data_IF_398176719993
#
_entry.id   IF_398176719993
#
_cell.length_a   1.000
_cell.length_b   1.000
_cell.length_c   1.000
_cell.angle_alpha   90.00
_cell.angle_beta   90.00
_cell.angle_gamma   90.00
#
_symmetry.space_group_name_H-M   'P 1'
#
loop_
_entity.id
_entity.type
_entity.pdbx_description
1 polymer ?
#
# COMPACT_ATOMS: atom_id res chain seq x y z
N UNK A 1 12.73 -19.79 -12.42
CA UNK A 1 13.39 -20.12 -13.53
C UNK A 1 14.25 -21.82 -11.70
N UNK A 2 13.82 -22.90 -11.97
CA UNK A 2 14.78 -23.77 -10.85
C UNK A 2 16.10 -23.81 -11.49
N UNK A 3 17.04 -24.11 -10.60
CA UNK A 3 18.58 -24.29 -10.94
C UNK A 3 19.17 -24.92 -10.09
N UNK A 4 20.03 -25.89 -10.16
CA UNK A 4 20.89 -26.89 -9.16
C UNK A 4 22.05 -25.84 -8.76
N UNK A 5 22.54 -25.18 -9.44
CA UNK A 5 23.62 -24.20 -8.75
C UNK A 5 23.15 -22.89 -9.06
N UNK A 6 24.21 -21.87 -7.97
CA UNK A 6 24.35 -20.57 -8.41
C UNK A 6 25.32 -20.22 -9.91
N UNK A 7 26.15 -20.85 -10.13
CA UNK A 7 26.81 -21.14 -11.23
C UNK A 7 26.45 -21.11 -12.64
N UNK A 8 24.99 -22.44 -12.22
CA UNK A 8 24.12 -22.32 -13.44
C UNK A 8 22.78 -21.65 -13.73
N UNK A 9 22.72 -20.94 -12.65
CA UNK A 9 21.62 -19.44 -12.43
C UNK A 9 22.61 -18.80 -13.45
N UNK A 10 23.69 -18.27 -13.09
CA UNK A 10 24.73 -17.04 -14.07
C UNK A 10 24.85 -17.78 -15.61
N UNK A 11 24.55 -18.71 -15.68
CA UNK A 11 24.43 -19.15 -17.38
C UNK A 11 22.52 -18.69 -17.89
N UNK A 12 21.58 -19.36 -16.68
CA UNK A 12 20.70 -19.07 -17.41
C UNK A 12 20.44 -17.36 -17.41
N UNK A 13 20.65 -16.15 -16.74
CA UNK A 13 20.79 -15.00 -16.89
C UNK A 13 21.09 -14.43 -18.06
N UNK A 14 22.42 -15.26 -18.46
CA UNK A 14 23.67 -14.65 -19.03
C UNK A 14 22.96 -15.02 -20.64
N UNK A 15 22.12 -15.91 -20.97
CA UNK A 15 21.73 -16.42 -22.27
C UNK A 15 20.35 -15.37 -21.92
N UNK A 16 19.49 -15.24 -20.84
CA UNK A 16 18.23 -14.69 -21.04
C UNK A 16 18.90 -13.28 -21.47
N UNK A 17 19.61 -12.43 -21.20
CA UNK A 17 20.16 -10.86 -21.41
C UNK A 17 20.58 -11.25 -22.44
N UNK A 18 21.30 -12.17 -23.73
CA UNK A 18 22.27 -12.04 -24.78
C UNK A 18 20.69 -11.25 -26.34
N UNK A 19 19.62 -11.58 -25.63
CA UNK A 19 18.68 -10.67 -26.96
C UNK A 19 18.03 -9.45 -26.49
N UNK A 20 18.42 -9.10 -25.47
CA UNK A 20 17.64 -8.01 -24.31
C UNK A 20 18.25 -6.71 -24.44
N UNK A 21 17.88 -5.30 -24.74
CA UNK A 21 18.07 -4.32 -24.18
C UNK A 21 18.55 -4.05 -22.88
N UNK A 22 19.54 -3.20 -22.00
CA UNK A 22 20.06 -2.93 -21.13
C UNK A 22 18.95 -2.21 -20.20
N UNK A 23 18.76 -2.77 -19.24
CA UNK A 23 17.70 -2.10 -18.43
C UNK A 23 17.98 -0.47 -18.33
N UNK A 24 16.53 0.30 -18.25
CA UNK A 24 16.82 1.79 -17.83
C UNK A 24 16.81 2.23 -16.34
N UNK A 25 18.13 2.36 -15.14
CA UNK A 25 17.84 2.51 -14.38
C UNK A 25 16.75 3.33 -14.05
N UNK A 26 16.95 4.63 -14.63
CA UNK A 26 16.13 5.98 -14.25
C UNK A 26 14.51 5.30 -14.17
N UNK A 27 14.52 4.63 -15.41
CA UNK A 27 12.64 4.55 -15.67
C UNK A 27 12.68 3.52 -14.29
N UNK A 28 13.30 2.40 -14.45
CA UNK A 28 13.71 1.61 -12.98
C UNK A 28 13.24 2.03 -11.44
N UNK A 29 13.62 3.00 -10.93
CA UNK A 29 13.41 3.65 -10.05
C UNK A 29 12.39 4.17 -10.32
N UNK A 30 12.09 5.23 -11.25
CA UNK A 30 10.62 5.77 -11.21
C UNK A 30 9.60 5.25 -10.90
N UNK A 31 9.09 3.62 -11.73
CA UNK A 31 8.08 2.62 -11.03
C UNK A 31 8.29 2.12 -10.12
N UNK A 32 9.51 1.88 -9.65
CA UNK A 32 10.07 1.38 -8.85
C UNK A 32 9.70 2.14 -6.95
N UNK A 33 9.52 3.49 -7.03
CA UNK A 33 9.00 4.77 -6.62
C UNK A 33 7.29 5.02 -6.57
N UNK A 34 6.34 4.40 -7.56
CA UNK A 34 5.16 4.41 -7.45
C UNK A 34 4.44 3.86 -6.75
N UNK A 35 4.11 4.01 -5.52
CA UNK A 35 3.62 2.97 -4.63
C UNK A 35 2.11 2.46 -5.15
N UNK A 36 1.55 2.75 -6.16
CA UNK A 36 -0.10 2.31 -6.53
C UNK A 36 0.42 1.44 -7.59
N UNK A 37 0.07 -0.27 -7.05
CA UNK A 37 -0.28 -1.22 -7.53
C UNK A 37 -1.41 -0.76 -8.93
N UNK A 38 -2.14 0.29 -8.90
CA UNK A 38 -3.21 0.15 -10.22
C UNK A 38 -2.02 1.18 -11.06
N UNK A 39 -0.89 1.72 -10.72
CA UNK A 39 -0.43 2.46 -11.70
C UNK A 39 0.41 1.08 -12.75
N UNK A 40 1.02 -0.12 -11.72
CA UNK A 40 1.68 -0.90 -12.13
C UNK A 40 0.65 -2.11 -13.36
N UNK A 41 -0.55 -1.88 -13.25
CA UNK A 41 -1.63 -2.90 -14.10
C UNK A 41 -2.15 -2.44 -15.32
N UNK A 42 -1.99 -0.88 -15.76
CA UNK A 42 -2.13 -0.55 -16.87
C UNK A 42 -3.62 -0.13 -17.04
N UNK A 43 -4.45 -0.25 -15.96
CA UNK A 43 -5.72 0.40 -16.38
C UNK A 43 -5.68 2.23 -16.05
N UNK A 44 -6.01 2.22 -17.60
CA UNK A 44 -5.82 4.07 -18.05
C UNK A 44 -6.10 5.01 -16.92
N UNK A 45 -6.18 5.46 -15.57
CA UNK A 45 -6.61 6.27 -14.70
C UNK A 45 -5.31 7.43 -15.66
N UNK A 46 -5.92 8.23 -16.20
CA UNK A 46 -5.56 9.63 -16.56
C UNK A 46 -4.95 10.36 -14.87
N UNK A 47 -3.66 10.67 -15.66
CA UNK A 47 -3.11 11.80 -15.41
C UNK A 47 -3.68 13.24 -14.13
N UNK A 48 -4.01 12.30 -13.34
CA UNK A 48 -5.08 13.22 -12.36
C UNK A 48 -4.61 12.94 -10.69
N UNK A 49 -4.08 11.78 -10.52
CA UNK A 49 -3.55 11.76 -9.03
C UNK A 49 -2.11 12.16 -8.36
N UNK A 50 -1.94 13.43 -9.19
CA UNK A 50 -0.66 14.63 -8.22
C UNK A 50 -1.33 15.52 -7.03
N UNK A 51 -2.11 15.29 -6.72
CA UNK A 51 -2.46 15.35 -5.36
C UNK A 51 -3.21 13.84 -4.27
N UNK A 52 -1.61 13.56 -4.01
CA UNK A 52 -1.83 13.38 -2.40
C UNK A 52 -0.64 12.12 -2.73
N UNK A 53 0.61 12.91 -1.88
CA UNK A 53 2.06 11.76 -1.87
C UNK A 53 1.07 11.33 -0.46
N UNK A 54 1.09 10.05 -0.58
CA UNK A 54 0.31 9.65 0.77
C UNK A 54 1.47 9.55 2.03
N UNK A 55 0.85 9.98 2.75
CA UNK A 55 1.80 10.17 4.36
C UNK A 55 1.77 8.65 4.31
N UNK A 56 3.19 7.76 3.77
CA UNK A 56 3.69 6.32 4.01
C UNK A 56 3.59 5.90 5.58
N UNK A 57 4.04 6.87 6.36
CA UNK A 57 4.50 6.55 7.78
C UNK A 57 3.11 6.61 8.29
N UNK A 58 1.84 7.55 8.17
CA UNK A 58 0.38 7.94 8.39
C UNK A 58 0.04 6.68 8.15
N UNK A 59 -0.45 6.10 6.87
CA UNK A 59 -0.78 4.70 6.02
C UNK A 59 0.12 3.65 7.22
N UNK A 60 1.03 3.50 6.94
CA UNK A 60 1.99 2.24 7.96
C UNK A 60 1.22 2.02 9.55
N UNK A 61 1.22 3.43 9.96
CA UNK A 61 0.48 3.22 11.36
C UNK A 61 -0.50 3.19 11.70
N UNK A 62 -1.74 3.26 10.73
CA UNK A 62 -3.06 2.68 10.73
C UNK A 62 -3.11 1.17 10.27
N UNK A 63 -2.20 0.50 9.58
CA UNK A 63 -2.21 -0.63 9.46
C UNK A 63 -1.64 -1.45 10.76
N UNK A 64 -1.22 -1.08 11.34
CA UNK A 64 -1.22 -1.46 13.00
C UNK A 64 -1.89 -1.57 13.78
N UNK A 65 -2.91 -0.62 13.60
CA UNK A 65 -4.64 -0.63 14.51
C UNK A 65 -5.23 -1.88 14.57
N UNK A 66 -5.86 -2.04 15.21
CA UNK A 66 -6.86 -3.46 15.25
C UNK A 66 -7.85 -3.22 14.20
N UNK A 67 -8.13 -4.10 13.43
CA UNK A 67 -8.87 -4.22 12.41
C UNK A 67 -8.86 -3.17 11.34
N UNK A 68 -7.84 -2.61 11.01
CA UNK A 68 -7.62 -1.97 9.94
C UNK A 68 -6.89 -2.80 9.23
N UNK A 69 -7.27 -2.84 7.73
CA UNK A 69 -6.69 -3.79 6.37
C UNK A 69 -6.26 -2.43 5.43
N UNK A 70 -5.37 -3.00 4.48
CA UNK A 70 -5.21 -1.78 3.39
C UNK A 70 -6.04 -1.11 2.57
N UNK A 71 -7.63 -2.19 2.66
CA UNK A 71 -8.71 -1.50 1.74
C UNK A 71 -9.56 -0.36 2.57
N UNK A 72 -9.35 -0.87 3.89
CA UNK A 72 -10.06 0.11 4.69
C UNK A 72 -9.36 1.34 5.27
N UNK A 73 -7.75 1.23 5.34
CA UNK A 73 -6.79 2.50 5.65
C UNK A 73 -7.07 3.55 4.83
N UNK A 74 -7.81 3.17 3.10
CA UNK A 74 -7.79 4.54 2.26
C UNK A 74 -9.16 5.29 2.61
N UNK A 75 -10.36 4.46 3.18
CA UNK A 75 -11.34 5.01 3.52
C UNK A 75 -11.24 5.97 4.55
N UNK A 76 -10.95 5.60 5.83
CA UNK A 76 -10.11 5.90 7.08
C UNK A 76 -9.25 7.87 6.81
N UNK A 77 -8.20 7.69 5.91
CA UNK A 77 -7.54 8.40 5.23
C UNK A 77 -7.99 9.51 4.17
N UNK A 78 -9.12 9.39 4.06
CA UNK A 78 -9.90 10.39 3.25
C UNK A 78 -11.91 10.83 4.02
N UNK A 79 -11.41 10.20 5.11
CA UNK A 79 -12.61 10.23 6.08
C UNK A 79 -12.12 11.07 7.30
N UNK A 80 -10.72 11.09 7.72
CA UNK A 80 -10.05 11.96 8.65
C UNK A 80 -8.97 12.31 8.31
N UNK A 81 -8.56 13.60 8.59
CA UNK A 81 -7.77 14.50 8.53
C UNK A 81 -6.08 14.06 9.42
N UNK A 82 -6.92 13.70 10.68
CA UNK A 82 -5.47 13.27 11.78
C UNK A 82 -6.14 11.92 12.55
N UNK A 83 -5.11 11.39 12.98
CA UNK A 83 -5.27 10.49 14.46
C UNK A 83 -5.97 10.97 15.42
N UNK A 84 -5.92 12.04 15.91
CA UNK A 84 -6.72 12.39 17.20
C UNK A 84 -7.99 12.93 16.40
N UNK A 85 -8.23 12.71 15.64
CA UNK A 85 -9.58 13.17 14.81
C UNK A 85 -10.58 11.65 15.11
N UNK A 86 -9.82 10.77 14.48
CA UNK A 86 -10.02 8.99 14.28
C UNK A 86 -9.91 8.21 15.54
N UNK A 87 -9.35 9.07 17.01
CA UNK A 87 -9.61 8.75 17.82
C UNK A 87 -10.64 9.18 18.80
N UNK A 88 -11.16 10.80 18.28
CA UNK A 88 -12.47 10.99 19.38
C UNK A 88 -13.63 10.89 18.09
N UNK A 89 -13.49 9.80 17.09
CA UNK A 89 -14.67 9.40 16.55
C UNK A 89 -15.98 8.98 17.35
N UNK A 90 -16.97 8.83 16.67
CA UNK A 90 -18.41 8.19 17.95
C UNK A 90 -18.46 6.30 17.46
N UNK A 91 -18.41 5.84 17.81
CA UNK A 91 -18.57 4.20 17.97
C UNK A 91 -19.34 3.93 16.65
N UNK A 92 -20.42 4.85 16.19
CA UNK A 92 -21.70 4.59 14.99
C UNK A 92 -20.97 4.71 13.99
N UNK A 93 -20.06 5.40 13.79
CA UNK A 93 -19.13 6.68 12.56
C UNK A 93 -18.33 5.61 12.39
N UNK A 94 -17.62 4.97 13.32
CA UNK A 94 -16.56 4.31 12.92
C UNK A 94 -16.65 2.93 12.39
N UNK A 95 -18.45 2.41 13.01
CA UNK A 95 -18.77 1.35 12.49
C UNK A 95 -18.99 1.32 11.09
N UNK A 96 -19.81 2.65 10.55
CA UNK A 96 -20.28 3.06 9.36
C UNK A 96 -18.96 2.76 7.98
N UNK A 97 -18.32 3.43 8.61
CA UNK A 97 -16.74 3.35 7.86
C UNK A 97 -16.38 2.00 7.67
N UNK A 98 -16.09 1.13 8.44
CA UNK A 98 -15.06 0.07 8.97
C UNK A 98 -15.79 -1.30 8.95
N UNK A 99 -17.09 -1.12 8.94
CA UNK A 99 -18.01 -2.40 9.21
C UNK A 99 -18.38 -2.24 10.75
N UNK A 100 -19.15 -3.28 11.34
CA UNK A 100 -19.61 -3.56 12.79
C UNK A 100 -18.75 -4.27 13.56
N UNK A 101 -17.60 -4.84 13.32
CA UNK A 101 -16.28 -5.83 13.60
C UNK A 101 -15.58 -5.09 13.68
N UNK A 102 -14.51 -4.22 12.84
CA UNK A 102 -14.00 -3.93 13.14
C UNK A 102 -13.90 -2.28 13.32
N UNK A 103 -14.60 -1.21 13.01
CA UNK A 103 -15.36 -0.25 13.96
C UNK A 103 -15.12 -0.54 15.70
N UNK A 104 -15.70 -1.81 15.87
CA UNK A 104 -15.86 -2.04 17.04
C UNK A 104 -14.64 -2.25 18.15
N UNK A 105 -14.17 -2.92 17.11
CA UNK A 105 -12.37 -3.04 17.81
C UNK A 105 -11.38 -1.92 17.36
N UNK A 106 -11.55 -1.03 16.52
CA UNK A 106 -10.79 -0.02 16.60
C UNK A 106 -11.16 0.97 17.78
N UNK A 107 -12.50 0.90 18.16
CA UNK A 107 -13.41 1.97 19.24
C UNK A 107 -13.12 1.31 20.66
N UNK A 108 -12.93 0.02 21.03
CA UNK A 108 -12.43 -0.64 22.13
C UNK A 108 -11.12 -0.24 22.31
N UNK A 109 -9.90 -0.10 21.26
CA UNK A 109 -8.66 -0.40 21.14
C UNK A 109 -8.34 1.50 21.67
N UNK A 110 -8.63 2.49 21.35
CA UNK A 110 -8.48 3.92 21.89
C UNK A 110 -9.48 4.21 23.09
N UNK A 111 -10.52 3.12 23.42
CA UNK A 111 -10.81 4.06 24.41
C UNK A 111 -10.83 2.56 25.90
N UNK A 112 -10.36 1.50 25.64
CA UNK A 112 -9.60 0.42 26.50
C UNK A 112 -8.36 0.74 27.66
N UNK A 113 -8.58 1.36 28.59
CA UNK A 113 -7.24 1.66 29.62
C UNK A 113 -6.46 0.59 29.71
#
# INVERSE_FOLDING_TARGET
>A
FWSRSPHETLKIFKILKSNHKEVDVAKAVEIGSSESIDALLGEDTTAENEENEVNEAARDMLLRLPGISVQNAKKIMKECDSVAELAEMPREKLKEILGPISGQKLFSFFHQK
#
